data_IF_211518194539
#
_entry.id   IF_211518194539
#
_cell.length_a   1.000
_cell.length_b   1.000
_cell.length_c   1.000
_cell.angle_alpha   90.00
_cell.angle_beta   90.00
_cell.angle_gamma   90.00
#
_symmetry.space_group_name_H-M   'P 1'
#
loop_
_entity.id
_entity.type
_entity.pdbx_description
1 polymer ?
#
# COMPACT_ATOMS: atom_id res chain seq x y z
N UNK A 1 6.32 13.04 16.58
CA UNK A 1 5.78 11.84 15.54
C UNK A 1 4.75 12.88 14.55
N UNK A 2 5.50 12.43 13.26
CA UNK A 2 4.23 12.78 12.02
C UNK A 2 4.17 11.44 11.84
N UNK A 3 2.88 11.53 11.28
CA UNK A 3 1.87 10.24 10.60
C UNK A 3 1.27 10.93 9.33
N UNK A 4 1.27 9.90 8.52
CA UNK A 4 0.82 10.33 7.07
C UNK A 4 -0.70 8.87 6.97
N UNK A 5 -1.64 9.65 6.55
CA UNK A 5 -2.78 9.05 6.38
C UNK A 5 -3.67 8.96 5.07
N UNK A 6 -4.06 8.68 3.99
CA UNK A 6 -5.06 9.08 3.00
C UNK A 6 -6.49 8.36 2.81
N UNK A 7 -7.51 9.31 2.12
CA UNK A 7 -8.48 8.76 1.98
C UNK A 7 -8.77 9.04 0.45
N UNK A 8 -8.89 7.81 -0.43
CA UNK A 8 -9.92 8.63 -1.54
C UNK A 8 -11.76 8.17 -1.35
N UNK A 9 -12.15 9.68 -1.79
CA UNK A 9 -13.79 10.26 -1.49
C UNK A 9 -14.27 10.13 -2.73
N UNK A 10 -14.56 8.57 -3.30
CA UNK A 10 -15.20 8.00 -4.76
C UNK A 10 -16.10 8.94 -5.44
N UNK A 11 -16.87 9.21 -4.31
CA UNK A 11 -18.41 10.41 -4.35
C UNK A 11 -18.17 11.75 -4.86
N UNK A 12 -16.40 12.32 -4.45
CA UNK A 12 -16.55 12.99 -4.90
C UNK A 12 -15.50 13.58 -5.33
N UNK A 13 -14.81 12.99 -5.70
CA UNK A 13 -14.13 12.19 -6.99
C UNK A 13 -12.13 13.07 -6.21
N UNK A 14 -12.33 13.04 -5.03
CA UNK A 14 -11.37 13.50 -4.31
C UNK A 14 -10.22 12.51 -3.49
N UNK A 15 -9.24 12.53 -3.57
CA UNK A 15 -7.79 11.84 -3.10
C UNK A 15 -7.21 13.44 -1.75
N UNK A 16 -8.19 12.30 -0.20
CA UNK A 16 -7.28 13.28 1.09
C UNK A 16 -5.94 12.93 1.45
N UNK A 17 -5.07 14.11 1.42
CA UNK A 17 -4.10 13.60 2.43
C UNK A 17 -3.74 14.25 4.07
N UNK A 18 -3.66 13.03 4.68
CA UNK A 18 -4.36 13.73 6.19
C UNK A 18 -2.78 13.59 6.67
N UNK A 19 -2.47 14.84 7.42
CA UNK A 19 -1.21 14.92 8.28
C UNK A 19 -1.19 15.11 9.88
N UNK A 20 -1.39 14.25 10.76
CA UNK A 20 -1.31 14.02 12.18
C UNK A 20 -0.12 14.40 12.65
N UNK A 21 0.15 15.62 13.30
CA UNK A 21 1.14 15.84 14.13
C UNK A 21 1.16 16.23 15.95
N UNK A 22 1.77 15.59 16.30
CA UNK A 22 1.30 15.15 17.88
C UNK A 22 1.96 16.10 18.67
N UNK A 23 3.62 16.96 17.60
CA UNK A 23 4.33 18.47 18.37
C UNK A 23 5.30 18.72 17.04
N UNK A 24 4.61 19.52 16.24
CA UNK A 24 5.41 20.46 15.23
C UNK A 24 6.46 21.37 16.42
N UNK A 25 7.70 20.79 16.25
CA UNK A 25 8.86 21.61 16.44
C UNK A 25 9.95 21.92 15.27
N UNK A 26 9.11 22.92 14.31
CA UNK A 26 9.73 23.26 13.15
C UNK A 26 11.25 23.29 13.21
N UNK A 27 11.96 23.39 14.63
CA UNK A 27 13.25 23.63 14.69
C UNK A 27 13.97 22.30 14.39
N UNK A 28 13.74 21.24 14.50
CA UNK A 28 14.20 19.95 14.25
C UNK A 28 14.01 19.40 12.91
N UNK A 29 13.77 19.64 11.89
CA UNK A 29 13.44 18.96 11.09
C UNK A 29 14.55 19.18 9.90
N UNK A 30 15.47 17.71 10.68
CA UNK A 30 16.28 17.64 9.56
C UNK A 30 16.39 17.10 8.45
N UNK A 31 17.34 17.07 7.46
CA UNK A 31 16.94 16.59 5.73
C UNK A 31 16.58 15.08 5.79
N UNK A 32 16.51 14.49 6.93
CA UNK A 32 16.35 12.63 6.63
C UNK A 32 15.14 13.03 6.80
N UNK A 33 14.49 13.64 8.04
CA UNK A 33 13.06 13.47 8.23
C UNK A 33 12.68 14.07 7.77
N UNK A 34 12.83 14.81 6.77
CA UNK A 34 11.98 15.78 5.38
C UNK A 34 11.81 14.55 4.35
N UNK A 35 12.92 13.68 4.18
CA UNK A 35 13.10 12.83 3.21
C UNK A 35 11.82 11.42 3.34
N UNK A 36 11.61 11.62 4.86
CA UNK A 36 11.25 10.06 4.90
C UNK A 36 9.66 10.66 4.90
N UNK A 37 9.61 12.08 5.01
CA UNK A 37 8.18 12.54 5.23
C UNK A 37 7.58 12.81 3.94
N UNK A 38 8.30 13.46 2.79
CA UNK A 38 8.14 13.59 1.45
C UNK A 38 7.97 12.15 1.10
N UNK A 39 8.40 11.01 1.06
CA UNK A 39 8.46 9.58 0.75
C UNK A 39 7.28 8.90 1.08
N UNK A 40 6.53 9.32 2.43
CA UNK A 40 4.96 8.96 3.23
C UNK A 40 4.63 9.40 2.15
N UNK A 41 3.88 10.55 2.21
CA UNK A 41 3.17 11.38 1.13
C UNK A 41 3.00 10.93 0.07
N UNK A 42 4.04 10.51 -0.58
CA UNK A 42 4.23 10.34 -1.91
C UNK A 42 3.89 8.85 -1.86
N UNK A 43 4.01 8.29 -1.09
CA UNK A 43 3.42 6.46 -1.16
C UNK A 43 1.93 6.35 -1.03
N UNK A 44 1.52 7.47 0.12
CA UNK A 44 -0.18 7.75 0.71
C UNK A 44 -0.76 7.99 -0.47
N UNK A 45 -0.33 8.93 -1.00
CA UNK A 45 -0.95 9.65 -2.47
C UNK A 45 -1.53 8.51 -3.91
N UNK A 46 -0.11 7.79 -3.90
CA UNK A 46 0.34 6.58 -4.86
C UNK A 46 -1.19 5.78 -4.87
N UNK A 47 -1.11 5.56 -3.37
CA UNK A 47 -1.93 4.37 -2.87
C UNK A 47 -3.78 4.57 -2.91
N UNK A 48 -4.03 6.04 -3.01
CA UNK A 48 -5.36 6.31 -3.23
C UNK A 48 -5.68 6.72 -4.76
N UNK A 49 -4.52 7.29 -5.16
CA UNK A 49 -4.75 7.03 -7.31
C UNK A 49 -5.12 5.88 -7.45
N UNK A 50 -4.04 4.54 -7.05
CA UNK A 50 -5.28 3.67 -7.26
C UNK A 50 -6.32 3.01 -6.57
N UNK A 51 -6.75 3.30 -5.87
CA UNK A 51 -8.09 3.30 -5.41
C UNK A 51 -9.14 4.36 -6.34
N UNK A 52 -8.52 5.74 -6.66
CA UNK A 52 -9.37 6.19 -7.95
C UNK A 52 -9.37 5.62 -9.20
N UNK A 53 -8.01 4.88 -9.77
CA UNK A 53 -8.08 4.56 -11.38
C UNK A 53 -8.89 2.82 -11.38
N UNK A 54 -9.25 2.23 -9.55
CA UNK A 54 -10.33 1.20 -9.37
C UNK A 54 -11.40 1.85 -9.80
N UNK A 55 -12.11 2.94 -9.14
CA UNK A 55 -13.04 3.12 -8.81
C UNK A 55 -14.00 3.52 -10.33
N UNK A 56 -12.53 4.61 -10.93
CA UNK A 56 -12.96 5.25 -12.35
C UNK A 56 -13.65 3.82 -13.64
N UNK A 57 -12.53 3.07 -13.65
CA UNK A 57 -13.11 1.94 -14.15
C UNK A 57 -14.14 1.30 -13.99
N UNK A 58 -14.92 0.93 -12.70
CA UNK A 58 -16.29 0.49 -12.18
C UNK A 58 -17.33 1.02 -12.57
N UNK A 59 -17.17 2.56 -12.36
CA UNK A 59 -18.36 3.43 -12.62
C UNK A 59 -18.58 3.81 -13.89
N UNK A 60 -17.51 3.00 -15.34
CA UNK A 60 -17.60 3.22 -16.16
C UNK A 60 -18.87 1.80 -16.99
N UNK A 61 -18.12 1.00 -15.68
CA UNK A 61 -18.34 -0.47 -16.19
C UNK A 61 -19.91 -0.88 -15.81
N UNK A 62 -20.28 -0.55 -14.27
CA UNK A 62 -21.44 -0.94 -13.76
C UNK A 62 -22.23 0.60 -13.48
N UNK A 63 -23.39 0.40 -12.93
CA UNK A 63 -24.15 1.63 -12.44
C UNK A 63 -24.35 1.55 -10.64
N UNK A 64 -23.93 0.31 -10.49
CA UNK A 64 -24.01 -0.23 -8.93
C UNK A 64 -22.57 -0.82 -8.68
N UNK A 65 -22.16 1.10 -8.18
CA UNK A 65 -21.06 0.88 -6.89
C UNK A 65 -21.35 0.53 -6.09
N UNK A 66 -20.48 -0.47 -5.39
CA UNK A 66 -21.14 -1.22 -4.35
C UNK A 66 -19.48 -0.78 -3.59
N UNK A 67 -19.96 0.19 -2.34
CA UNK A 67 -18.83 1.18 -1.88
C UNK A 67 -18.10 0.24 -1.01
N UNK A 68 -16.69 0.04 -1.00
CA UNK A 68 -15.81 -1.50 -0.07
C UNK A 68 -16.19 -0.79 1.36
N UNK A 69 -16.60 -1.96 1.98
CA UNK A 69 -16.45 -2.51 2.99
C UNK A 69 -16.21 -1.38 4.09
N UNK A 70 -17.22 -1.45 4.98
CA UNK A 70 -17.55 -0.70 6.72
C UNK A 70 -16.62 -1.85 7.49
N UNK A 71 -15.44 -1.69 8.38
CA UNK A 71 -14.58 -2.43 8.94
C UNK A 71 -15.85 -2.26 10.35
N UNK A 72 -15.97 -4.12 9.86
CA UNK A 72 -16.99 -4.35 11.30
C UNK A 72 -16.44 -5.92 11.29
N UNK A 73 -15.70 -5.87 12.64
CA UNK A 73 -14.94 -6.61 12.99
C UNK A 73 -14.81 -7.27 14.53
N UNK A 74 -14.78 -8.64 14.97
CA UNK A 74 -15.00 -8.34 16.47
C UNK A 74 -13.65 -8.13 17.20
N UNK A 75 -12.50 -7.93 16.69
CA UNK A 75 -11.31 -7.05 17.30
C UNK A 75 -10.43 -6.60 15.95
N UNK A 76 -9.98 -5.26 16.61
CA UNK A 76 -9.10 -4.30 15.45
C UNK A 76 -8.19 -5.32 14.89
N UNK A 77 -7.82 -6.39 14.97
CA UNK A 77 -6.95 -7.54 14.35
C UNK A 77 -7.59 -8.23 13.21
N UNK A 78 -8.83 -8.42 13.46
CA UNK A 78 -9.82 -8.89 12.39
C UNK A 78 -10.44 -8.01 11.33
N UNK A 79 -10.62 -7.19 12.15
CA UNK A 79 -11.03 -5.87 11.00
C UNK A 79 -9.89 -5.61 10.19
N UNK A 80 -8.69 -5.19 10.68
CA UNK A 80 -7.52 -4.83 9.52
C UNK A 80 -7.38 -5.96 8.84
N UNK A 81 -7.04 -7.46 9.12
CA UNK A 81 -6.84 -8.32 8.51
C UNK A 81 -8.43 -8.72 7.70
N UNK A 82 -9.40 -8.40 7.35
CA UNK A 82 -10.44 -7.87 6.45
C UNK A 82 -10.32 -6.70 5.36
N UNK A 83 -10.00 -6.34 5.76
CA UNK A 83 -9.57 -4.45 5.00
C UNK A 83 -8.54 -4.75 4.37
N UNK A 84 -7.34 -5.35 4.57
CA UNK A 84 -5.79 -5.80 3.99
C UNK A 84 -6.20 -6.95 2.84
N UNK A 85 -7.40 -8.14 3.09
CA UNK A 85 -7.99 -8.67 2.12
C UNK A 85 -8.75 -8.41 0.92
N UNK A 86 -9.09 -7.32 1.00
CA UNK A 86 -9.86 -6.71 0.19
C UNK A 86 -9.01 -6.58 -1.41
N UNK A 87 -9.33 -7.02 -2.43
CA UNK A 87 -8.81 -6.71 -3.35
C UNK A 87 -7.85 -5.70 -4.01
N UNK A 88 -8.89 -4.42 -3.81
CA UNK A 88 -8.38 -3.24 -4.14
C UNK A 88 -7.24 -2.62 -3.12
N UNK A 89 -7.60 -3.05 -1.68
CA UNK A 89 -6.19 -2.85 -0.77
C UNK A 89 -4.95 -3.76 -1.59
N UNK A 90 -4.99 -4.88 -1.44
CA UNK A 90 -4.32 -5.72 -2.38
C UNK A 90 -3.26 -5.23 -3.30
N UNK A 91 -4.23 -4.84 -4.10
CA UNK A 91 -3.88 -3.82 -5.63
C UNK A 91 -3.07 -2.61 -5.20
N UNK A 92 -3.84 -1.84 -4.05
CA UNK A 92 -2.82 -0.68 -3.74
C UNK A 92 -1.58 -0.78 -3.25
N UNK A 93 -1.46 -1.69 -2.07
CA UNK A 93 -0.10 -2.14 -0.96
C UNK A 93 0.61 -2.32 -1.72
N UNK A 94 0.16 -3.88 -3.26
CA UNK A 94 1.40 -4.20 -4.03
C UNK A 94 2.23 -3.08 -4.73
N UNK A 95 1.31 -1.88 -4.96
CA UNK A 95 1.93 -1.16 -5.95
C UNK A 95 3.07 -0.58 -5.22
N UNK A 96 2.37 0.26 -4.50
CA UNK A 96 3.11 1.00 -3.04
C UNK A 96 4.99 0.27 -2.48
N UNK A 97 4.50 -1.24 -2.75
CA UNK A 97 5.77 -2.03 -2.54
C UNK A 97 6.30 -2.61 -3.65
N UNK A 98 6.02 -2.22 -4.61
CA UNK A 98 6.62 -2.24 -6.04
C UNK A 98 7.40 -1.29 -6.20
N UNK A 99 6.87 -0.34 -5.74
CA UNK A 99 7.39 1.48 -5.77
C UNK A 99 8.42 1.53 -4.95
N UNK A 100 8.67 0.77 -3.61
CA UNK A 100 9.29 1.33 -2.13
C UNK A 100 10.52 -0.21 -2.88
N UNK A 101 10.67 -0.92 -3.79
CA UNK A 101 11.51 -1.31 -4.08
C UNK A 101 12.56 -1.09 -5.02
N UNK A 102 11.95 -0.38 -6.24
CA UNK A 102 12.20 0.19 -7.03
C UNK A 102 13.13 1.60 -6.80
N UNK A 103 12.86 2.43 -5.86
CA UNK A 103 13.40 3.35 -5.45
C UNK A 103 13.89 3.45 -4.52
N UNK A 104 14.45 2.16 -3.67
CA UNK A 104 15.20 2.11 -2.39
C UNK A 104 16.31 1.31 -3.18
N UNK A 105 16.57 0.82 -3.89
CA UNK A 105 16.85 -0.69 -5.13
C UNK A 105 16.68 -0.80 -6.20
N UNK A 106 17.11 -0.12 -7.13
CA UNK A 106 16.82 0.00 -8.28
C UNK A 106 17.11 -1.11 -9.03
N UNK A 107 18.21 -1.57 -8.75
CA UNK A 107 19.35 -2.53 -9.16
C UNK A 107 18.40 -4.05 -8.95
N UNK A 108 18.01 -4.52 -7.83
CA UNK A 108 17.89 -5.49 -7.12
C UNK A 108 16.75 -5.95 -7.86
N UNK A 109 16.71 -7.61 -8.46
CA UNK A 109 15.82 -8.35 -8.48
C UNK A 109 14.78 -8.42 -7.69
N UNK A 110 13.61 -8.12 -8.29
CA UNK A 110 12.35 -8.30 -7.53
C UNK A 110 12.16 -9.77 -6.45
N UNK A 111 12.58 -10.89 -7.27
CA UNK A 111 12.42 -12.10 -6.42
C UNK A 111 13.36 -11.99 -5.28
N UNK A 112 14.44 -11.32 -5.38
CA UNK A 112 15.29 -11.47 -4.07
C UNK A 112 15.08 -10.43 -3.01
N UNK A 113 14.59 -8.65 -3.30
CA UNK A 113 13.87 -8.65 -2.29
C UNK A 113 12.18 -9.30 -1.76
N UNK A 114 11.78 -9.62 -2.71
CA UNK A 114 10.69 -10.67 -1.86
C UNK A 114 10.98 -11.92 -0.91
N UNK A 115 12.23 -12.68 -1.34
CA UNK A 115 12.75 -13.62 -0.55
C UNK A 115 13.12 -13.13 0.28
N UNK A 116 13.49 -11.95 0.65
CA UNK A 116 14.11 -10.85 2.16
C UNK A 116 12.60 -10.86 2.91
N UNK A 117 11.88 -10.09 2.57
CA UNK A 117 10.66 -9.84 2.91
C UNK A 117 9.98 -11.13 3.60
N UNK A 118 10.15 -12.06 2.52
CA UNK A 118 9.27 -13.74 3.64
C UNK A 118 9.89 -14.02 4.32
N UNK A 119 11.53 -13.84 4.68
CA UNK A 119 12.35 -14.39 6.17
C UNK A 119 12.24 -13.50 6.82
N UNK A 120 11.36 -12.27 6.93
CA UNK A 120 11.20 -11.06 8.18
C UNK A 120 12.79 -10.41 8.51
N UNK A 121 12.99 -10.29 7.30
CA UNK A 121 14.66 -9.55 7.49
C UNK A 121 14.45 -8.31 6.80
N UNK A 122 13.23 -7.45 6.40
CA UNK A 122 13.24 -5.82 5.84
C UNK A 122 11.96 -5.54 6.29
N UNK A 123 12.00 -4.31 6.48
CA UNK A 123 11.09 -3.43 7.11
C UNK A 123 10.68 -2.32 6.50
N UNK A 124 10.03 -3.31 5.21
CA UNK A 124 8.89 -2.69 4.23
C UNK A 124 7.79 -2.79 4.41
N UNK A 125 6.82 -1.65 3.71
CA UNK A 125 5.27 -2.13 3.41
C UNK A 125 4.99 -3.46 3.64
N UNK A 126 5.73 -4.22 2.79
CA UNK A 126 5.42 -5.53 2.55
C UNK A 126 5.23 -6.40 3.53
N UNK A 127 6.59 -6.21 4.88
CA UNK A 127 6.64 -7.03 6.13
C UNK A 127 5.06 -6.36 6.99
N UNK A 128 4.55 -5.13 6.85
CA UNK A 128 3.58 -4.56 7.65
C UNK A 128 2.25 -5.68 7.42
N UNK A 129 2.13 -5.56 5.90
CA UNK A 129 1.24 -6.58 5.28
C UNK A 129 1.57 -7.89 5.82
N UNK A 130 2.67 -9.03 5.59
CA UNK A 130 2.67 -10.29 5.79
C UNK A 130 2.32 -10.08 7.41
N UNK A 131 3.04 -9.58 8.44
CA UNK A 131 2.83 -9.66 9.62
C UNK A 131 1.69 -9.59 10.24
N UNK A 132 0.23 -8.73 9.16
CA UNK A 132 -1.02 -8.80 9.70
C UNK A 132 -1.70 -10.26 9.77
N UNK A 133 -0.91 -10.87 8.78
CA UNK A 133 -1.15 -11.95 8.82
C UNK A 133 -0.56 -13.35 8.90
N UNK A 134 0.44 -12.97 10.05
CA UNK A 134 1.51 -13.82 10.77
C UNK A 134 2.32 -14.78 9.92
N UNK A 135 2.42 -14.00 8.42
CA UNK A 135 2.80 -14.61 7.30
C UNK A 135 2.86 -16.41 7.03
N UNK A 136 1.52 -16.23 7.34
CA UNK A 136 1.06 -17.75 6.91
C UNK A 136 0.71 -18.01 5.27
N UNK A 137 1.45 -17.84 4.74
CA UNK A 137 0.98 -18.32 3.23
C UNK A 137 0.39 -19.42 3.16
N UNK A 138 0.15 -20.74 3.62
CA UNK A 138 -0.47 -21.92 3.96
C UNK A 138 -1.88 -21.65 3.77
N UNK A 139 -2.39 -21.18 4.84
CA UNK A 139 -4.02 -21.11 4.99
C UNK A 139 -4.29 -19.50 4.63
N UNK A 140 -3.74 -18.53 4.75
CA UNK A 140 -4.42 -17.24 3.55
C UNK A 140 -3.69 -17.56 2.98
N UNK A 141 -4.94 -17.03 1.90
CA UNK A 141 -4.64 -16.46 0.70
C UNK A 141 -3.91 -15.33 0.13
N UNK A 142 -4.14 -14.08 0.93
CA UNK A 142 -4.03 -13.04 1.04
C UNK A 142 -2.41 -12.51 0.78
N UNK A 143 -1.40 -13.61 1.82
CA UNK A 143 0.00 -13.21 1.76
C UNK A 143 0.16 -13.64 0.64
N UNK A 144 -0.53 -14.79 -0.13
CA UNK A 144 0.00 -14.99 -1.77
C UNK A 144 -0.47 -14.20 -3.01
N UNK A 145 -2.00 -13.52 -2.46
CA UNK A 145 -2.12 -12.52 -3.69
C UNK A 145 -1.54 -11.48 -3.71
N UNK A 146 -0.77 -10.56 -2.65
CA UNK A 146 -0.01 -9.63 -2.39
C UNK A 146 0.86 -9.88 -3.28
N UNK A 147 1.47 -10.68 -3.19
CA UNK A 147 3.17 -11.23 -3.82
C UNK A 147 3.15 -11.43 -5.16
N UNK A 148 1.80 -12.28 -5.34
CA UNK A 148 1.57 -12.50 -7.16
C UNK A 148 1.14 -10.80 -8.21
N UNK A 149 0.55 -9.80 -6.89
CA UNK A 149 0.17 -8.47 -7.79
C UNK A 149 1.70 -7.68 -8.02
N UNK A 150 2.50 -7.72 -6.83
CA UNK A 150 3.64 -6.91 -7.22
C UNK A 150 4.52 -7.53 -8.16
N UNK A 151 4.55 -9.05 -8.78
CA UNK A 151 4.97 -9.73 -9.85
C UNK A 151 4.16 -9.32 -10.80
N UNK A 152 2.77 -8.88 -10.86
CA UNK A 152 2.00 -7.88 -12.46
C UNK A 152 3.06 -6.85 -12.35
N UNK A 153 2.85 -6.27 -11.15
CA UNK A 153 3.40 -4.36 -11.47
C UNK A 153 5.08 -4.60 -12.06
N UNK A 154 5.57 -5.34 -11.34
CA UNK A 154 7.25 -5.65 -11.76
C UNK A 154 7.24 -6.10 -13.03
N UNK A 155 6.28 -6.71 -13.82
CA UNK A 155 6.13 -7.23 -15.53
C UNK A 155 5.57 -5.79 -16.29
N UNK A 156 4.66 -5.11 -15.63
CA UNK A 156 3.92 -4.40 -16.04
C UNK A 156 4.56 -2.98 -16.52
N UNK A 157 5.35 -2.78 -15.61
CA UNK A 157 6.31 -1.31 -15.91
C UNK A 157 8.05 -2.13 -16.66
N UNK A 158 8.15 -3.37 -16.16
CA UNK A 158 9.78 -3.33 -16.96
C UNK A 158 9.42 -3.66 -18.69
N UNK A 159 7.79 -3.84 -19.06
CA UNK A 159 7.78 -3.66 -20.41
C UNK A 159 7.73 -2.22 -21.09
N UNK A 160 8.30 -0.58 -20.29
CA UNK A 160 7.82 0.66 -20.62
C UNK A 160 9.24 1.05 -20.21
N UNK A 161 10.34 -0.04 -19.96
CA UNK A 161 11.72 0.33 -19.91
C UNK A 161 12.68 -0.35 -20.92
N UNK A 162 12.22 -1.02 -22.06
CA UNK A 162 12.94 -1.22 -22.75
C UNK A 162 12.67 -0.90 -24.21
#
# INVERSE_FOLDING_TARGET
>A
YVAVGGEYAPEERQCCIQIYTTKFDTHKFDTITWDKFKYRVIQTLMHEMIHFMQYDRRYDESSNYVVPYKRIGHSRKDAERRYLSEFDEIQAYAHCVYLDFKMKRPKVPLNILLNRCKKKRDSSTLHYFLKTFDYDFRNNISPQKIIQQISKWDRKYSKHLT
#
